data_IF_987923343613
#
_entry.id   IF_987923343613
#
_cell.length_a   1.000
_cell.length_b   1.000
_cell.length_c   1.000
_cell.angle_alpha   90.00
_cell.angle_beta   90.00
_cell.angle_gamma   90.00
#
_symmetry.space_group_name_H-M   'P 1'
#
loop_
_entity.id
_entity.type
_entity.pdbx_description
1 polymer ?
#
# COMPACT_ATOMS: atom_id res chain seq x y z
N UNK A 1 19.85 24.14 56.78
CA UNK A 1 21.06 23.48 55.92
C UNK A 1 20.49 21.77 55.55
N UNK A 2 19.90 21.67 54.84
CA UNK A 2 19.81 22.26 53.68
C UNK A 2 18.73 21.81 52.96
N UNK A 3 17.64 22.45 51.98
CA UNK A 3 16.55 22.29 51.38
C UNK A 3 17.49 22.41 49.95
N UNK A 4 18.68 21.72 50.15
CA UNK A 4 19.43 21.48 48.33
C UNK A 4 20.21 20.32 47.89
N UNK A 5 19.56 19.38 48.71
CA UNK A 5 19.90 17.94 48.63
C UNK A 5 18.73 16.79 47.63
N UNK A 6 17.32 18.00 47.52
CA UNK A 6 16.31 17.85 46.49
C UNK A 6 16.46 18.16 45.10
N UNK A 7 16.80 19.01 45.03
CA UNK A 7 17.00 19.79 43.96
C UNK A 7 17.87 19.09 42.37
N UNK A 8 18.43 18.05 43.50
CA UNK A 8 19.40 16.91 42.28
C UNK A 8 18.92 15.36 42.04
N UNK A 9 17.89 15.64 41.96
CA UNK A 9 17.05 14.55 40.70
C UNK A 9 17.38 14.74 39.63
N UNK A 10 18.59 13.97 39.13
CA UNK A 10 19.15 14.10 37.85
C UNK A 10 18.38 14.48 36.80
N UNK A 11 18.43 15.46 35.98
CA UNK A 11 17.91 15.24 34.37
C UNK A 11 18.50 14.05 33.77
N UNK A 12 17.76 13.63 33.79
CA UNK A 12 17.61 11.98 33.14
C UNK A 12 18.20 12.61 31.64
N UNK A 13 19.55 12.32 31.73
CA UNK A 13 20.38 12.42 30.46
C UNK A 13 19.40 11.94 29.45
N UNK A 14 18.81 12.56 28.08
CA UNK A 14 17.84 11.81 26.75
C UNK A 14 19.21 10.72 26.54
N UNK A 15 18.24 9.91 25.80
CA UNK A 15 19.59 8.83 25.30
C UNK A 15 19.86 9.35 24.20
N UNK A 16 21.06 8.70 24.05
CA UNK A 16 21.97 9.32 22.47
C UNK A 16 22.05 7.83 21.41
N UNK A 17 21.22 8.13 20.40
CA UNK A 17 21.33 6.78 19.58
C UNK A 17 22.49 7.41 18.54
N UNK A 18 23.29 5.86 18.72
CA UNK A 18 24.00 5.62 17.42
C UNK A 18 23.35 4.45 16.44
N UNK A 19 24.59 4.41 15.59
CA UNK A 19 24.17 3.88 14.27
C UNK A 19 23.81 2.38 14.88
N UNK A 20 24.71 1.33 15.76
CA UNK A 20 23.85 0.36 16.26
C UNK A 20 23.09 0.22 17.11
N UNK A 21 22.73 1.44 17.68
CA UNK A 21 20.87 1.74 18.44
C UNK A 21 19.80 1.87 17.59
N UNK A 22 20.27 2.66 16.07
CA UNK A 22 18.99 2.88 15.31
C UNK A 22 19.29 1.20 14.91
N UNK A 23 19.98 0.26 14.45
CA UNK A 23 20.12 -1.14 13.97
C UNK A 23 19.44 -1.89 14.94
N UNK A 24 19.74 -1.58 16.02
CA UNK A 24 18.62 -2.50 17.17
C UNK A 24 17.43 -2.15 16.84
N UNK A 25 16.93 -0.42 17.55
CA UNK A 25 15.83 0.05 17.00
C UNK A 25 14.95 -0.30 15.81
N UNK A 26 15.41 -0.49 14.40
CA UNK A 26 15.02 -1.16 12.99
C UNK A 26 14.60 -2.85 13.15
N UNK A 27 15.75 -3.12 13.83
CA UNK A 27 15.48 -5.12 14.15
C UNK A 27 13.92 -5.19 14.86
N UNK A 28 13.73 -4.91 16.13
CA UNK A 28 12.40 -4.54 16.61
C UNK A 28 11.37 -4.32 16.07
N UNK A 29 11.58 -3.33 15.27
CA UNK A 29 10.42 -2.73 14.52
C UNK A 29 10.25 -3.51 13.00
N UNK A 30 10.83 -4.16 12.60
CA UNK A 30 10.86 -5.73 11.90
C UNK A 30 9.81 -6.24 12.46
N UNK A 31 10.49 -6.79 13.80
CA UNK A 31 9.72 -8.26 14.66
C UNK A 31 8.53 -7.58 14.79
N UNK A 32 8.19 -6.68 15.74
CA UNK A 32 7.15 -6.41 16.15
C UNK A 32 5.91 -6.00 15.25
N UNK A 33 6.44 -4.86 14.06
CA UNK A 33 5.67 -4.77 13.63
C UNK A 33 4.31 -3.50 13.74
N UNK A 34 4.93 -2.76 13.92
CA UNK A 34 3.74 -1.48 14.52
C UNK A 34 3.02 -0.74 13.76
N UNK A 35 3.27 -0.98 12.37
CA UNK A 35 2.50 -0.38 11.39
C UNK A 35 1.84 -1.44 11.01
N UNK A 36 1.78 -2.91 10.90
CA UNK A 36 0.90 -3.73 10.74
C UNK A 36 -0.34 -3.93 11.83
N UNK A 37 -0.03 -2.85 13.04
CA UNK A 37 -1.22 -3.21 14.38
C UNK A 37 -2.33 -3.44 13.80
N UNK A 38 -3.04 -4.10 14.55
CA UNK A 38 -4.56 -3.22 14.82
C UNK A 38 -5.27 -2.73 15.23
N UNK A 39 -6.26 -2.02 14.37
CA UNK A 39 -6.62 -0.26 15.10
C UNK A 39 -7.03 -0.52 17.39
N UNK A 40 -6.05 0.77 17.12
CA UNK A 40 -5.61 1.09 18.46
C UNK A 40 -4.88 0.37 19.52
N UNK A 41 -4.03 -0.97 18.25
CA UNK A 41 -2.85 -1.16 19.40
C UNK A 41 -1.14 -0.91 18.95
N UNK A 42 -1.54 -0.05 17.93
CA UNK A 42 0.08 0.40 17.82
C UNK A 42 0.96 0.86 19.13
N UNK A 43 0.02 1.77 19.57
CA UNK A 43 0.58 2.26 21.06
C UNK A 43 1.10 0.93 21.97
N UNK A 44 0.51 0.10 22.10
CA UNK A 44 0.90 -1.19 23.10
C UNK A 44 2.44 -1.67 21.84
N UNK A 45 2.58 -2.05 20.84
CA UNK A 45 3.49 -2.14 19.68
C UNK A 45 4.54 -1.42 20.11
N UNK A 46 4.40 -0.09 20.41
CA UNK A 46 5.84 0.82 20.67
C UNK A 46 6.12 0.70 21.99
N UNK A 47 5.44 0.51 22.49
CA UNK A 47 5.70 0.67 24.21
C UNK A 47 6.25 -1.04 24.45
N UNK A 48 6.31 -2.49 23.62
CA UNK A 48 6.76 -3.51 23.31
C UNK A 48 8.13 -3.52 23.03
N UNK A 49 8.35 -2.05 21.82
CA UNK A 49 10.12 -2.28 21.42
C UNK A 49 10.96 -1.57 22.43
N UNK A 50 10.15 -0.60 23.03
CA UNK A 50 10.48 0.26 24.18
C UNK A 50 10.84 -0.74 25.48
N UNK A 51 10.39 -1.98 25.39
CA UNK A 51 10.87 -2.75 26.76
C UNK A 51 11.93 -3.35 26.03
N UNK A 52 11.89 -4.05 24.92
CA UNK A 52 13.16 -4.59 24.23
C UNK A 52 14.51 -3.69 24.37
N UNK A 53 13.90 -2.14 23.50
CA UNK A 53 15.36 -1.74 23.48
C UNK A 53 15.61 -0.88 24.86
N UNK A 54 14.91 -1.18 26.39
CA UNK A 54 15.61 -0.97 27.59
C UNK A 54 16.35 -1.85 27.94
N UNK A 55 15.90 -3.32 27.48
CA UNK A 55 16.73 -4.42 27.99
C UNK A 55 18.39 -4.35 27.13
N UNK A 56 18.34 -3.34 26.20
CA UNK A 56 19.69 -3.54 25.58
C UNK A 56 20.69 -2.50 25.61
N UNK A 57 20.03 -1.24 26.12
CA UNK A 57 20.66 0.11 26.12
C UNK A 57 20.43 0.22 27.64
N UNK A 58 18.90 0.35 28.53
CA UNK A 58 19.00 0.73 29.85
C UNK A 58 17.86 1.62 29.49
N UNK A 59 17.32 2.05 30.81
CA UNK A 59 15.99 2.30 31.56
C UNK A 59 16.04 3.86 30.80
N UNK A 60 16.64 4.27 30.26
CA UNK A 60 16.71 5.91 30.06
C UNK A 60 15.86 6.12 28.54
N UNK A 61 15.50 5.21 28.17
CA UNK A 61 14.50 5.02 26.52
C UNK A 61 13.10 5.29 27.02
N UNK A 62 12.36 6.27 26.31
CA UNK A 62 10.69 6.26 26.77
C UNK A 62 10.60 5.84 24.96
N UNK A 63 9.19 5.46 24.96
CA UNK A 63 8.63 4.87 24.15
C UNK A 63 8.31 5.77 22.85
N UNK A 64 8.18 6.94 23.43
CA UNK A 64 7.58 8.29 22.40
C UNK A 64 9.21 9.09 21.87
N UNK A 65 10.32 8.59 22.86
CA UNK A 65 11.73 8.43 21.73
C UNK A 65 12.38 7.67 20.96
N UNK A 66 11.59 6.25 21.18
CA UNK A 66 12.04 4.85 20.16
C UNK A 66 11.18 5.55 18.75
N UNK A 67 9.74 5.40 19.45
CA UNK A 67 8.75 6.20 17.50
C UNK A 67 9.34 7.88 16.92
N UNK A 68 10.07 8.51 17.86
CA UNK A 68 10.34 9.88 17.29
C UNK A 68 11.33 9.37 16.52
N UNK A 69 12.38 9.13 17.44
CA UNK A 69 13.84 8.61 16.24
C UNK A 69 13.58 7.61 14.89
N UNK A 70 12.41 6.20 14.95
CA UNK A 70 12.30 6.04 14.27
C UNK A 70 11.46 6.66 12.86
N UNK A 71 10.84 7.79 13.26
CA UNK A 71 9.81 8.94 12.72
C UNK A 71 11.54 9.63 11.83
N UNK A 72 12.16 9.82 12.52
CA UNK A 72 12.88 11.03 12.22
C UNK A 72 14.20 9.49 10.68
N UNK A 73 14.39 8.72 11.17
CA UNK A 73 15.35 8.28 10.00
C UNK A 73 14.40 7.80 8.82
N UNK A 74 12.94 7.12 9.03
CA UNK A 74 12.14 7.28 7.91
C UNK A 74 11.70 8.59 7.40
N UNK A 75 12.14 9.61 7.60
CA UNK A 75 11.61 10.85 7.24
C UNK A 75 13.08 11.24 6.61
N UNK A 76 14.30 11.09 6.71
CA UNK A 76 15.63 11.35 6.42
C UNK A 76 15.75 9.90 4.96
N UNK A 77 15.14 8.68 4.94
CA UNK A 77 15.31 7.84 4.13
C UNK A 77 14.69 7.74 3.27
N UNK A 78 13.33 8.51 3.28
CA UNK A 78 12.37 9.09 2.27
C UNK A 78 12.80 10.64 1.42
N UNK A 79 13.92 10.72 2.00
CA UNK A 79 14.40 12.27 1.66
C UNK A 79 15.70 11.57 0.76
N UNK A 80 16.49 10.58 0.90
CA UNK A 80 17.30 10.08 0.26
C UNK A 80 18.57 10.79 1.28
N UNK A 81 18.69 11.14 2.41
CA UNK A 81 19.81 12.10 3.43
C UNK A 81 20.41 11.16 4.75
N UNK A 82 19.94 9.85 4.59
CA UNK A 82 20.27 8.99 5.89
C UNK A 82 21.75 9.18 5.77
N UNK A 83 22.77 9.32 4.32
CA UNK A 83 24.13 9.29 4.28
C UNK A 83 24.61 10.77 5.42
N UNK A 84 23.81 11.63 5.60
CA UNK A 84 23.87 12.76 6.13
C UNK A 84 24.35 12.64 7.75
N UNK A 85 23.64 11.36 8.27
CA UNK A 85 23.39 11.14 9.23
C UNK A 85 24.50 10.30 9.65
N UNK A 86 25.77 10.21 9.28
CA UNK A 86 26.73 8.86 9.66
C UNK A 86 27.96 10.15 10.16
N UNK A 87 27.60 10.21 11.57
CA UNK A 87 28.29 10.61 12.84
C UNK A 87 29.44 9.76 12.87
N UNK A 88 29.33 8.71 13.47
CA UNK A 88 30.08 7.65 13.60
C UNK A 88 29.28 6.21 13.49
N UNK A 89 30.43 4.92 12.75
CA UNK A 89 29.35 3.96 12.79
C UNK A 89 30.40 3.29 11.16
N UNK A 90 30.83 2.27 11.50
CA UNK A 90 31.45 1.30 9.98
C UNK A 90 30.30 1.52 8.75
N UNK A 91 31.08 1.26 7.49
CA UNK A 91 30.03 1.14 6.61
C UNK A 91 29.27 0.26 6.58
N UNK A 92 29.41 -1.65 7.17
CA UNK A 92 28.70 -2.14 7.41
C UNK A 92 27.49 -1.72 8.32
N UNK A 93 27.73 -1.10 9.02
CA UNK A 93 26.34 -0.68 10.19
C UNK A 93 25.62 -0.08 9.33
N UNK A 94 26.42 1.08 8.21
CA UNK A 94 25.47 1.92 7.51
C UNK A 94 24.56 1.20 6.51
N UNK A 95 25.49 0.14 5.91
CA UNK A 95 24.80 -0.67 4.77
C UNK A 95 23.69 -1.55 5.52
N UNK A 96 23.89 -2.35 6.73
CA UNK A 96 23.04 -2.65 7.30
C UNK A 96 21.49 -1.81 7.62
N UNK A 97 21.57 -0.77 8.15
CA UNK A 97 20.48 0.35 8.85
C UNK A 97 20.09 0.30 7.41
N UNK A 98 20.69 1.07 6.46
CA UNK A 98 19.85 1.29 5.14
C UNK A 98 19.04 0.31 4.62
N UNK A 99 19.51 -0.94 4.85
CA UNK A 99 18.54 -2.37 4.00
C UNK A 99 17.63 -2.24 5.04
N UNK A 100 17.51 -2.28 6.52
CA UNK A 100 16.49 -2.43 7.25
C UNK A 100 15.48 -1.57 6.73
N UNK A 101 15.78 -0.26 6.81
CA UNK A 101 15.08 0.93 6.58
C UNK A 101 14.44 0.93 4.93
N UNK A 102 14.90 0.04 4.00
CA UNK A 102 13.95 -0.48 3.05
C UNK A 102 13.34 -1.47 3.47
N UNK A 103 13.72 -2.50 3.57
CA UNK A 103 13.15 -3.97 4.28
C UNK A 103 11.76 -3.30 5.13
N UNK A 104 11.43 -2.42 6.27
CA UNK A 104 10.27 -1.86 6.51
C UNK A 104 9.75 -0.58 5.96
N UNK A 105 10.15 -0.11 5.08
CA UNK A 105 9.41 0.76 3.98
C UNK A 105 8.76 -0.24 2.69
N UNK A 106 9.18 -0.87 2.32
CA UNK A 106 8.47 -1.81 1.68
C UNK A 106 7.13 -2.97 2.09
N UNK A 107 6.94 -3.33 3.50
CA UNK A 107 6.43 -4.01 4.45
C UNK A 107 5.50 -2.79 5.02
N UNK A 108 5.64 -1.55 4.84
CA UNK A 108 4.85 -0.84 5.58
C UNK A 108 3.51 -0.74 3.98
N UNK A 109 4.27 -0.42 2.97
CA UNK A 109 3.42 -0.52 1.99
C UNK A 109 2.73 -1.68 1.35
N UNK A 110 3.19 -2.67 1.61
CA UNK A 110 2.47 -3.99 1.41
C UNK A 110 1.41 -4.06 2.50
N UNK A 111 1.48 -3.74 3.73
CA UNK A 111 0.37 -3.40 4.84
C UNK A 111 -0.50 -2.62 4.57
N UNK A 112 -0.10 -1.12 4.16
CA UNK A 112 -1.23 -0.11 3.70
C UNK A 112 -1.88 -1.00 1.89
N UNK A 113 -1.24 -2.02 1.66
CA UNK A 113 -2.00 -2.18 0.12
C UNK A 113 -3.04 -3.17 1.02
N UNK A 114 -2.56 -3.94 1.91
CA UNK A 114 -3.93 -5.03 2.38
C UNK A 114 -4.98 -4.34 3.29
N UNK A 115 -4.56 -3.30 4.14
CA UNK A 115 -5.60 -2.34 4.29
C UNK A 115 -6.75 -2.01 3.79
N UNK A 116 -6.40 -1.47 2.62
CA UNK A 116 -6.57 -0.80 1.38
C UNK A 116 -7.80 -1.97 0.52
N UNK A 117 -7.22 -3.15 0.38
CA UNK A 117 -8.01 -4.13 0.01
C UNK A 117 -9.70 -4.67 0.80
N UNK A 118 -8.81 -4.80 2.56
CA UNK A 118 -9.90 -5.23 3.26
C UNK A 118 -10.93 -4.31 3.04
N UNK A 119 -10.58 -2.88 3.04
CA UNK A 119 -11.65 -2.05 3.44
C UNK A 119 -12.36 -1.76 1.95
N UNK A 120 -12.19 -1.88 1.06
CA UNK A 120 -12.74 -1.58 -0.33
C UNK A 120 -14.07 -3.17 -0.18
N UNK A 121 -13.35 -4.12 0.39
CA UNK A 121 -14.16 -5.70 0.35
C UNK A 121 -15.45 -5.06 1.63
N UNK A 122 -15.20 -4.50 2.35
CA UNK A 122 -15.92 -4.17 3.81
C UNK A 122 -16.84 -2.77 3.21
N UNK A 123 -16.44 -1.69 1.95
CA UNK A 123 -16.86 -1.35 2.06
C UNK A 123 -18.24 -1.58 0.96
N UNK A 124 -18.30 -2.12 -0.30
CA UNK A 124 -18.83 -3.34 -1.01
C UNK A 124 -19.74 -4.07 -0.31
N UNK A 125 -19.71 -4.61 0.70
CA UNK A 125 -20.39 -5.58 1.84
C UNK A 125 -21.66 -4.64 1.94
N UNK A 126 -20.73 -3.67 2.91
CA UNK A 126 -21.92 -2.84 3.78
C UNK A 126 -22.86 -1.75 2.05
N UNK A 127 -22.22 -1.50 1.07
CA UNK A 127 -23.23 -0.98 -0.04
C UNK A 127 -24.20 -1.83 -0.59
N UNK A 128 -23.73 -3.41 -0.46
CA UNK A 128 -24.54 -4.31 -0.89
C UNK A 128 -25.72 -4.71 0.19
N UNK A 129 -25.80 -4.28 1.34
CA UNK A 129 -26.21 -4.65 2.46
C UNK A 129 -27.64 -3.25 2.58
N UNK A 130 -26.79 -1.92 1.73
CA UNK A 130 -27.88 -0.95 1.80
C UNK A 130 -29.33 -1.34 0.45
N UNK A 131 -28.58 -1.80 -0.01
CA UNK A 131 -29.34 -1.58 -1.70
C UNK A 131 -30.37 -3.05 -1.25
N UNK A 132 -29.82 -4.39 -0.48
CA UNK A 132 -30.80 -5.26 -0.45
C UNK A 132 -31.87 -4.82 0.36
N UNK A 133 -31.80 -3.69 1.94
CA UNK A 133 -32.34 -3.52 2.63
C UNK A 133 -33.71 -2.21 1.93
N UNK A 134 -33.11 -1.45 0.79
CA UNK A 134 -33.65 -0.78 0.15
C UNK A 134 -35.21 -1.35 -0.63
N UNK A 135 -34.59 -2.87 -1.30
CA UNK A 135 -35.11 -3.51 -2.30
C UNK A 135 -36.08 -4.10 -1.37
N UNK A 136 -35.64 -4.90 -0.16
CA UNK A 136 -37.20 -5.15 0.92
C UNK A 136 -37.90 -4.09 1.40
N UNK A 137 -37.93 -2.54 1.16
CA UNK A 137 -38.52 -1.87 2.18
C UNK A 137 -39.56 -1.41 0.90
N UNK A 138 -38.60 -1.08 -0.32
CA UNK A 138 -39.77 -1.55 -1.68
C UNK A 138 -40.44 -2.21 -2.19
N UNK A 139 -40.74 -3.51 -1.57
CA UNK A 139 -41.38 -4.81 -2.16
C UNK A 139 -42.23 -4.81 -1.17
N UNK A 140 -42.01 -4.04 0.11
CA UNK A 140 -43.19 -4.19 1.72
C UNK A 140 -43.95 -3.02 1.17
N UNK A 141 -43.88 -1.90 0.50
CA UNK A 141 -44.64 -0.68 0.13
C UNK A 141 -45.81 -1.15 -1.22
N UNK A 142 -44.95 -1.83 -2.02
CA UNK A 142 -45.70 -2.27 -2.95
C UNK A 142 -46.83 -3.40 -2.46
N UNK A 143 -46.78 -4.25 -1.56
CA UNK A 143 -47.37 -5.12 -1.12
C UNK A 143 -48.76 -4.62 -0.45
N UNK A 144 -47.91 -3.52 0.65
CA UNK A 144 -49.46 -2.59 1.71
C UNK A 144 -49.69 -1.80 0.64
N UNK A 145 -49.73 -1.52 -0.66
CA UNK A 145 -50.40 -0.59 -1.44
C UNK A 145 -51.72 -1.54 -2.48
N UNK A 146 -50.82 -2.80 -2.70
CA UNK A 146 -51.85 -3.74 -3.08
C UNK A 146 -52.91 -4.76 -2.08
N UNK A 147 -52.46 -4.40 -0.93
CA UNK A 147 -53.85 -4.79 -0.04
C UNK A 147 -54.63 -3.92 0.47
N UNK A 148 -54.35 -2.73 -0.20
CA UNK A 148 -55.72 -1.74 -0.17
C UNK A 148 -56.71 -1.68 -0.94
N UNK A 149 -56.74 -2.76 -1.82
CA UNK A 149 -58.10 -2.71 -3.16
C UNK A 149 -58.77 -4.02 -2.95
N UNK A 150 -58.63 -4.69 -2.04
CA UNK A 150 -59.88 -6.09 -1.79
C UNK A 150 -60.52 -6.23 -0.70
N UNK A 151 -61.27 -4.65 -0.32
CA UNK A 151 -62.31 -4.89 0.69
C UNK A 151 -63.79 -4.35 0.34
N UNK A 152 -64.51 -4.93 -0.43
CA UNK A 152 -66.44 -4.66 -0.24
C UNK A 152 -66.39 -5.50 -1.41
N UNK A 153 -66.97 -6.43 -1.49
CA UNK A 153 -68.16 -7.26 -2.16
C UNK A 153 -69.33 -7.23 -1.58
N UNK A 154 -70.50 -6.98 -1.73
CA UNK A 154 -71.87 -7.43 -1.20
C UNK A 154 -72.73 -6.78 -2.53
N UNK A 155 -73.32 -7.51 -3.31
CA UNK A 155 -74.66 -7.85 -4.32
C UNK A 155 -75.15 -6.09 -5.31
N UNK A 156 -75.86 -6.46 -5.84
CA UNK A 156 -76.37 -5.91 -7.49
C UNK A 156 -77.74 -6.26 -7.50
N UNK A 157 -78.51 -5.79 -8.78
CA UNK A 157 -78.35 -4.34 -9.28
C UNK A 157 -79.94 -3.76 -9.68
N UNK A 158 -80.41 -3.16 -10.39
CA UNK A 158 -79.66 -2.48 -11.71
C UNK A 158 -80.40 -0.81 -11.93
N UNK A 159 -79.40 -0.02 -13.04
CA UNK A 159 -80.28 0.12 -14.14
C UNK A 159 -79.70 1.32 -14.68
N UNK A 160 -79.14 1.76 -15.91
CA UNK A 160 -78.97 2.27 -16.91
C UNK A 160 -78.36 3.63 -16.55
N UNK A 161 -77.22 4.20 -17.38
CA UNK A 161 -76.84 4.76 -18.62
C UNK A 161 -75.65 5.26 -18.84
N UNK A 162 -75.08 5.39 -19.78
CA UNK A 162 -73.69 6.30 -20.66
C UNK A 162 -72.97 7.33 -19.73
N UNK A 163 -71.48 6.98 -20.29
CA UNK A 163 -70.94 7.40 -20.79
C UNK A 163 -69.32 7.05 -21.05
N UNK A 164 -68.48 7.02 -21.60
CA UNK A 164 -67.14 7.39 -21.86
C UNK A 164 -65.98 6.43 -21.52
N UNK A 165 -65.93 5.45 -21.99
CA UNK A 165 -64.50 4.34 -21.67
C UNK A 165 -63.35 4.25 -22.51
N UNK A 166 -63.02 5.96 -22.52
CA UNK A 166 -61.67 6.33 -23.63
C UNK A 166 -60.59 7.20 -21.82
N UNK A 167 -59.89 6.58 -21.17
CA UNK A 167 -59.27 7.25 -20.42
C UNK A 167 -58.09 6.05 -19.30
N UNK A 168 -59.11 4.63 -19.10
CA UNK A 168 -58.07 4.24 -17.94
C UNK A 168 -57.07 3.14 -18.38
N UNK A 169 -56.99 2.76 -19.73
CA UNK A 169 -56.16 1.98 -20.31
C UNK A 169 -54.70 3.00 -20.45
N UNK A 170 -54.73 4.29 -20.61
CA UNK A 170 -53.09 5.00 -20.58
C UNK A 170 -52.24 5.15 -19.89
N UNK A 171 -53.17 4.80 -18.78
CA UNK A 171 -52.38 5.12 -17.51
C UNK A 171 -51.43 4.25 -16.70
N UNK A 172 -52.01 3.29 -16.94
CA UNK A 172 -51.40 1.57 -16.38
C UNK A 172 -50.30 1.34 -17.21
N UNK A 173 -50.06 1.10 -19.05
CA UNK A 173 -49.57 1.33 -20.01
C UNK A 173 -48.30 2.28 -20.02
N UNK A 174 -48.31 3.59 -19.12
CA UNK A 174 -47.69 4.92 -19.62
C UNK A 174 -46.56 4.25 -18.10
N UNK A 175 -47.17 4.21 -16.92
CA UNK A 175 -46.43 3.43 -15.28
C UNK A 175 -45.76 2.04 -15.83
N UNK A 176 -46.06 1.15 -16.99
CA UNK A 176 -45.03 0.16 -17.15
C UNK A 176 -44.22 0.55 -18.00
N UNK A 177 -44.33 1.22 -18.88
CA UNK A 177 -43.38 1.77 -19.78
C UNK A 177 -42.36 2.73 -18.59
N UNK A 178 -42.52 3.43 -18.13
CA UNK A 178 -41.93 4.19 -17.31
C UNK A 178 -40.81 3.32 -16.21
N UNK A 179 -41.01 2.27 -16.13
CA UNK A 179 -40.43 1.35 -14.96
C UNK A 179 -39.26 0.51 -15.98
N UNK A 180 -39.74 0.22 -17.08
CA UNK A 180 -38.90 -0.52 -18.32
C UNK A 180 -37.92 0.39 -18.41
N UNK A 181 -38.38 1.61 -19.04
CA UNK A 181 -37.54 3.06 -18.97
C UNK A 181 -36.26 3.04 -18.41
N UNK A 182 -36.49 2.85 -16.68
CA UNK A 182 -35.73 3.54 -15.81
C UNK A 182 -34.73 1.78 -15.87
N UNK A 183 -35.23 0.64 -16.01
CA UNK A 183 -34.40 -0.30 -15.81
C UNK A 183 -33.05 -0.56 -16.88
N UNK A 184 -34.17 0.04 -18.10
CA UNK A 184 -33.17 -0.12 -19.52
C UNK A 184 -32.01 0.64 -19.06
N UNK A 185 -32.11 2.17 -18.27
CA UNK A 185 -31.39 3.52 -18.59
C UNK A 185 -30.38 2.62 -17.07
N UNK A 186 -30.83 2.26 -15.71
CA UNK A 186 -29.76 1.58 -15.36
C UNK A 186 -29.19 0.55 -16.10
N UNK A 187 -29.16 -0.18 -16.74
CA UNK A 187 -28.82 -1.68 -16.97
C UNK A 187 -27.72 -0.72 -18.46
N UNK A 188 -27.77 0.38 -19.19
CA UNK A 188 -26.92 1.00 -19.93
C UNK A 188 -26.01 1.60 -18.99
N UNK A 189 -26.43 2.55 -17.93
CA UNK A 189 -25.15 2.53 -17.20
C UNK A 189 -24.02 1.75 -16.40
N UNK A 190 -24.71 0.37 -16.18
CA UNK A 190 -23.83 -0.67 -15.78
C UNK A 190 -23.27 -0.54 -16.48
N UNK A 191 -23.29 -1.09 -17.84
CA UNK A 191 -22.88 -1.37 -18.68
C UNK A 191 -21.74 -0.30 -18.94
N UNK A 192 -21.98 0.53 -19.13
CA UNK A 192 -20.99 1.67 -19.55
C UNK A 192 -19.74 1.60 -18.02
N UNK A 193 -20.29 1.63 -16.60
CA UNK A 193 -19.21 1.47 -15.10
C UNK A 193 -18.41 0.25 -16.13
N UNK A 194 -19.14 -1.07 -16.16
CA UNK A 194 -18.26 -2.32 -16.81
C UNK A 194 -17.31 -2.04 -18.03
N UNK A 195 -17.72 -1.28 -19.24
CA UNK A 195 -16.86 -0.84 -19.69
C UNK A 195 -15.72 -0.09 -19.52
N UNK A 196 -16.05 0.96 -18.68
CA UNK A 196 -14.80 1.89 -18.19
C UNK A 196 -13.82 0.92 -16.92
N UNK A 197 -14.45 0.31 -16.46
CA UNK A 197 -13.31 -0.34 -15.39
C UNK A 197 -12.42 -1.58 -16.31
N UNK A 198 -13.36 -2.06 -17.46
CA UNK A 198 -12.24 -2.73 -18.64
C UNK A 198 -11.55 -2.32 -19.16
N UNK A 199 -11.65 -0.96 -19.59
CA UNK A 199 -10.66 0.04 -20.17
C UNK A 199 -9.58 0.56 -19.19
N UNK A 200 -10.16 0.76 -18.04
CA UNK A 200 -8.82 0.86 -17.03
C UNK A 200 -7.92 -0.02 -16.63
N UNK A 201 -8.70 -1.35 -16.73
CA UNK A 201 -7.73 -2.45 -16.48
C UNK A 201 -6.66 -2.52 -17.73
N UNK A 202 -7.19 -2.56 -18.66
CA UNK A 202 -6.53 -2.86 -20.10
C UNK A 202 -5.07 -1.72 -20.08
N UNK A 203 -5.52 -0.33 -19.78
CA UNK A 203 -4.75 0.49 -19.62
C UNK A 203 -3.38 0.38 -18.44
N UNK A 204 -4.06 0.01 -17.50
CA UNK A 204 -3.05 -0.96 -16.15
C UNK A 204 -2.49 -2.15 -16.58
N UNK A 205 -3.09 -3.12 -17.05
CA UNK A 205 -1.79 -4.00 -17.83
C UNK A 205 -1.43 -3.25 -19.04
N UNK A 206 -1.62 -2.59 -19.93
CA UNK A 206 -0.04 -1.80 -21.00
C UNK A 206 1.12 -1.42 -20.34
N UNK A 207 0.60 -0.55 -19.14
CA UNK A 207 1.33 0.12 -18.75
C UNK A 207 2.42 -0.94 -17.60
N UNK A 208 2.00 -1.78 -16.76
CA UNK A 208 2.89 -3.09 -16.50
C UNK A 208 3.86 -3.78 -17.57
N UNK A 209 3.01 -3.82 -18.90
CA UNK A 209 4.26 -4.50 -20.03
C UNK A 209 4.96 -3.72 -20.19
N UNK A 210 4.57 -2.51 -20.40
CA UNK A 210 5.83 -1.28 -20.62
C UNK A 210 6.92 -0.97 -19.43
N UNK A 211 6.75 -1.37 -17.88
CA UNK A 211 7.70 -1.26 -17.25
C UNK A 211 8.49 -2.47 -17.13
N UNK A 212 7.99 -3.85 -17.21
CA UNK A 212 8.60 -5.05 -17.50
C UNK A 212 8.95 -4.67 -18.68
N UNK A 213 9.17 -4.31 -20.05
CA UNK A 213 9.93 -4.04 -20.60
C UNK A 213 11.14 -3.27 -20.81
N UNK A 214 10.78 -2.30 -19.70
CA UNK A 214 11.89 -1.01 -19.59
C UNK A 214 12.92 -1.64 -18.44
N UNK A 215 12.39 -2.72 -17.59
CA UNK A 215 13.35 -3.22 -16.51
C UNK A 215 14.36 -4.51 -17.16
N UNK A 216 13.65 -4.74 -18.27
CA UNK A 216 14.64 -5.70 -19.09
C UNK A 216 15.69 -5.47 -19.63
N UNK A 217 15.03 -4.28 -20.60
CA UNK A 217 15.86 -3.58 -21.38
C UNK A 217 17.33 -2.67 -20.56
N UNK A 218 17.16 -2.32 -19.21
CA UNK A 218 17.99 -1.83 -18.29
C UNK A 218 18.62 -3.26 -17.98
N UNK A 219 18.25 -3.98 -17.34
CA UNK A 219 18.87 -5.32 -17.22
C UNK A 219 20.44 -5.50 -18.22
N UNK A 220 19.55 -5.45 -19.46
CA UNK A 220 20.53 -5.99 -20.83
C UNK A 220 21.51 -5.25 -21.01
N UNK A 221 21.16 -3.77 -20.28
CA UNK A 221 22.39 -2.49 -20.61
C UNK A 221 23.38 -3.18 -19.43
N UNK A 222 22.66 -2.96 -18.41
CA UNK A 222 23.86 -3.55 -17.27
C UNK A 222 24.62 -4.51 -17.46
N UNK A 223 24.34 -5.98 -17.96
CA UNK A 223 25.08 -7.01 -18.47
C UNK A 223 25.82 -6.77 -19.32
N UNK A 224 25.49 -5.58 -20.52
CA UNK A 224 26.65 -5.63 -21.74
C UNK A 224 27.20 -4.59 -21.16
N UNK A 225 27.60 -3.96 -20.23
CA UNK A 225 28.01 -2.67 -19.60
C UNK A 225 29.14 -3.44 -18.86
N UNK A 226 29.23 -4.53 -18.22
CA UNK A 226 29.58 -5.79 -16.97
C UNK A 226 30.63 -6.33 -18.19
N UNK A 227 29.72 -6.91 -19.24
CA UNK A 227 30.95 -7.66 -20.31
C UNK A 227 31.97 -6.82 -20.61
N UNK A 228 31.63 -5.65 -21.44
CA UNK A 228 32.52 -4.55 -21.75
C UNK A 228 33.77 -4.38 -21.22
N UNK A 229 33.15 -4.53 -19.83
CA UNK A 229 34.85 -3.91 -18.99
C UNK A 229 35.32 -4.81 -18.06
N UNK A 230 34.95 -6.03 -18.13
CA UNK A 230 35.55 -7.59 -18.57
C UNK A 230 36.12 -7.75 -19.72
N UNK A 231 35.94 -7.37 -20.87
CA UNK A 231 36.48 -7.50 -21.88
C UNK A 231 38.10 -6.62 -22.31
N UNK A 232 37.35 -5.54 -21.80
CA UNK A 232 38.67 -4.46 -22.16
C UNK A 232 39.53 -4.83 -21.05
N UNK A 233 38.90 -5.26 -19.64
CA UNK A 233 40.74 -5.87 -18.44
C UNK A 233 40.88 -6.72 -19.23
N UNK A 234 40.51 -7.78 -20.01
CA UNK A 234 40.87 -9.28 -20.61
C UNK A 234 41.94 -8.85 -21.56
N UNK A 235 41.72 -7.54 -22.56
CA UNK A 235 42.74 -7.30 -23.39
C UNK A 235 43.95 -6.80 -22.66
N UNK A 236 43.76 -5.93 -21.99
CA UNK A 236 44.77 -5.38 -21.46
C UNK A 236 45.76 -6.27 -20.77
N UNK A 237 45.42 -7.41 -19.76
CA UNK A 237 45.84 -8.15 -19.49
C UNK A 237 46.56 -8.84 -20.61
N UNK A 238 45.95 -9.24 -21.67
CA UNK A 238 46.86 -10.15 -22.65
C UNK A 238 47.89 -9.20 -23.34
N UNK A 239 47.69 -8.13 -23.52
CA UNK A 239 48.78 -7.02 -24.68
C UNK A 239 49.57 -6.93 -23.65
N UNK A 240 49.54 -6.97 -22.22
CA UNK A 240 50.99 -6.77 -21.21
C UNK A 240 51.46 -7.86 -21.13
N UNK A 241 50.75 -8.93 -20.77
CA UNK A 241 51.37 -10.44 -21.22
C UNK A 241 52.03 -10.75 -22.66
N UNK A 242 51.84 -10.49 -23.65
CA UNK A 242 52.19 -10.58 -24.60
C UNK A 242 53.67 -9.70 -24.87
N UNK A 243 53.29 -8.05 -24.02
CA UNK A 243 54.76 -7.17 -23.64
C UNK A 243 55.99 -7.73 -22.85
N UNK A 244 55.51 -8.51 -21.96
CA UNK A 244 56.56 -9.31 -21.49
C UNK A 244 57.37 -10.43 -21.74
N UNK A 245 56.17 -11.23 -22.45
CA UNK A 245 56.83 -12.58 -23.51
C UNK A 245 58.23 -11.71 -24.83
N UNK A 246 57.95 -10.67 -25.10
CA UNK A 246 58.19 -10.24 -25.96
C UNK A 246 59.75 -9.65 -25.45
N UNK A 247 59.58 -9.14 -24.45
CA UNK A 247 61.27 -8.81 -24.06
C UNK A 247 61.74 -9.85 -23.31
N UNK A 248 61.18 -11.30 -22.94
CA UNK A 248 61.63 -11.85 -22.93
C UNK A 248 62.69 -12.92 -23.88
N UNK A 249 61.90 -12.82 -25.09
CA UNK A 249 62.63 -13.56 -26.19
C UNK A 249 63.27 -12.51 -26.36
N UNK A 250 63.59 -11.08 -26.47
CA UNK A 250 64.41 -10.41 -26.76
C UNK A 250 65.59 -10.26 -26.23
N UNK A 251 66.07 -10.80 -24.33
CA UNK A 251 66.17 -10.67 -23.86
C UNK A 251 67.29 -12.75 -23.66
N UNK A 252 66.34 -13.21 -24.32
CA UNK A 252 67.43 -14.12 -24.79
C UNK A 252 68.06 -14.44 -25.82
N UNK A 253 67.53 -13.63 -27.07
CA UNK A 253 68.55 -13.09 -28.06
C UNK A 253 69.23 -12.08 -28.24
N UNK A 254 69.84 -11.52 -27.00
CA UNK A 254 70.63 -10.79 -26.53
C UNK A 254 71.95 -11.88 -26.33
N UNK A 255 71.48 -12.72 -25.51
CA UNK A 255 72.73 -14.06 -24.76
C UNK A 255 73.17 -14.71 -25.72
N UNK A 256 72.49 -15.18 -27.21
CA UNK A 256 73.23 -16.03 -27.56
C UNK A 256 74.26 -14.87 -28.95
#
# INVERSE_FOLDING_TARGET
MSEQDDANKRKKTAFRYSVSADIDLLKEVVMVAPYDAPYGQTSARWEEICDHMRQLHGDSLTTASCRKRFDDLLSAFKKSTLKALRASGTEEEYVERDQLMQDISDMMDVALLRKKAAKQVQERRESDGHLIREAALMSMKRKAAQNDFDHTQAESPPAKLMDNQKSSRQATVRESTSFVASFTLMMEESNRIKAEEIAMKREEIALEQRKLELEQARYALDKAEREARFAIEKAERETQVEFLRSTIEMMKAMRN
#
